data_IF_425142537895
#
_entry.id   IF_425142537895
#
_cell.length_a   1.000
_cell.length_b   1.000
_cell.length_c   1.000
_cell.angle_alpha   90.00
_cell.angle_beta   90.00
_cell.angle_gamma   90.00
#
_symmetry.space_group_name_H-M   'P 1'
#
loop_
_entity.id
_entity.type
_entity.pdbx_description
1 polymer ?
#
# COMPACT_ATOMS: atom_id res chain seq x y z
N UNK A 1 -9.27 -27.32 -3.21
CA UNK A 1 -9.36 -26.58 -4.39
C UNK A 1 -8.85 -25.20 -4.27
N UNK A 2 -7.98 -24.74 -5.50
CA UNK A 2 -7.22 -23.50 -5.58
C UNK A 2 -8.45 -22.66 -5.49
N UNK A 3 -9.46 -21.45 -4.94
CA UNK A 3 -9.78 -20.11 -5.61
C UNK A 3 -9.06 -19.82 -6.76
N UNK A 4 -9.81 -19.76 -7.63
CA UNK A 4 -9.22 -18.54 -9.26
C UNK A 4 -9.45 -17.13 -8.67
N UNK A 5 -8.28 -16.56 -9.03
CA UNK A 5 -7.85 -15.16 -8.42
C UNK A 5 -9.38 -14.64 -9.52
N UNK A 6 -9.82 -13.43 -8.92
CA UNK A 6 -11.38 -12.80 -9.56
C UNK A 6 -10.61 -11.19 -9.54
N UNK A 7 -11.03 -10.43 -10.87
CA UNK A 7 -10.37 -9.02 -11.34
C UNK A 7 -11.35 -8.58 -10.82
N UNK A 8 -11.16 -7.01 -10.18
CA UNK A 8 -12.47 -6.20 -9.94
C UNK A 8 -11.46 -4.97 -10.11
N UNK A 9 -12.69 -3.84 -10.68
CA UNK A 9 -12.31 -2.68 -10.88
C UNK A 9 -13.00 -1.37 -9.72
N UNK A 10 -12.84 -0.83 -9.01
CA UNK A 10 -13.40 0.00 -8.09
C UNK A 10 -13.09 1.59 -8.91
N UNK A 11 -13.78 2.73 -8.79
CA UNK A 11 -13.92 3.81 -8.65
C UNK A 11 -13.73 4.69 -7.76
N UNK A 12 -12.77 4.99 -7.60
CA UNK A 12 -11.88 6.01 -6.53
C UNK A 12 -11.59 7.31 -6.82
N UNK A 13 -12.92 8.45 -6.51
CA UNK A 13 -12.39 10.06 -6.67
C UNK A 13 -12.49 9.65 -8.35
N UNK A 14 -12.63 9.40 -8.94
CA UNK A 14 -12.74 9.32 -11.03
C UNK A 14 -11.68 8.71 -11.13
N UNK A 15 -10.76 8.12 -10.63
CA UNK A 15 -9.67 6.61 -10.67
C UNK A 15 -10.01 5.57 -10.51
N UNK A 16 -9.92 4.59 -11.76
CA UNK A 16 -10.37 3.50 -11.37
C UNK A 16 -9.28 2.52 -10.98
N UNK A 17 -9.24 1.89 -9.56
CA UNK A 17 -8.28 1.37 -9.15
C UNK A 17 -8.41 -0.43 -9.65
N UNK A 18 -7.58 -1.21 -9.82
CA UNK A 18 -7.71 -2.74 -10.09
C UNK A 18 -7.61 -3.05 -8.49
N UNK A 19 -8.64 -4.47 -8.29
CA UNK A 19 -8.63 -4.92 -7.10
C UNK A 19 -8.33 -6.24 -7.60
N UNK A 20 -7.57 -7.42 -6.90
CA UNK A 20 -7.69 -8.50 -7.03
C UNK A 20 -7.82 -9.25 -5.81
N UNK A 21 -8.72 -10.48 -5.90
CA UNK A 21 -9.11 -11.06 -4.79
C UNK A 21 -7.98 -12.85 -5.21
N UNK A 22 -7.72 -12.81 -3.66
CA UNK A 22 -6.84 -13.96 -3.67
C UNK A 22 -7.36 -14.78 -2.57
N UNK A 23 -7.25 -16.00 -2.47
CA UNK A 23 -7.64 -16.75 -1.60
C UNK A 23 -8.46 -16.01 -0.59
N UNK A 24 -8.73 -15.20 0.36
CA UNK A 24 -9.46 -14.70 0.91
C UNK A 24 -9.31 -13.04 1.51
N UNK A 25 -8.27 -12.45 0.65
CA UNK A 25 -7.82 -11.03 1.08
C UNK A 25 -8.13 -10.55 -0.80
N UNK A 26 -8.31 -9.63 -0.46
CA UNK A 26 -8.32 -8.38 -1.29
C UNK A 26 -7.23 -7.47 -1.52
N UNK A 27 -6.38 -7.53 -2.84
CA UNK A 27 -5.35 -6.82 -2.77
C UNK A 27 -5.44 -5.50 -3.73
N UNK A 28 -5.44 -4.34 -3.62
CA UNK A 28 -5.81 -2.84 -4.27
C UNK A 28 -4.14 -2.80 -4.93
N UNK A 29 -4.27 -2.33 -6.38
CA UNK A 29 -2.93 -1.76 -7.31
C UNK A 29 -2.66 -0.63 -7.01
N UNK A 30 -1.76 -0.20 -6.12
CA UNK A 30 -1.26 0.70 -6.04
C UNK A 30 -0.40 1.78 -6.85
N UNK A 31 -0.74 1.51 -8.16
CA UNK A 31 -0.31 2.29 -9.03
C UNK A 31 -0.97 2.89 -9.94
N UNK A 32 -2.15 2.11 -9.98
CA UNK A 32 -3.69 2.49 -10.20
C UNK A 32 -3.73 3.75 -9.56
N UNK A 33 -3.87 3.58 -7.98
CA UNK A 33 -4.20 4.55 -7.01
C UNK A 33 -3.37 5.77 -7.03
N UNK A 34 -1.97 5.81 -7.68
CA UNK A 34 -0.92 7.03 -8.78
C UNK A 34 -1.30 7.26 -9.90
N UNK A 35 -1.86 7.08 -10.95
CA UNK A 35 -2.68 8.14 -11.53
C UNK A 35 -3.91 9.11 -11.01
N UNK A 36 -4.03 8.75 -9.76
CA UNK A 36 -4.84 9.97 -9.37
C UNK A 36 -3.96 11.27 -9.22
N UNK A 37 -2.73 11.48 -8.61
CA UNK A 37 -1.83 12.39 -8.30
C UNK A 37 -1.37 13.04 -10.09
N UNK A 38 -1.21 14.59 -9.76
CA UNK A 38 -0.57 14.95 -11.25
C UNK A 38 0.99 14.73 -10.56
N UNK A 39 2.17 14.51 -11.96
CA UNK A 39 3.31 14.54 -12.26
C UNK A 39 4.04 13.35 -12.16
N UNK A 40 5.27 13.18 -11.95
CA UNK A 40 6.28 11.77 -11.95
C UNK A 40 6.25 11.77 -10.26
N UNK A 41 4.91 11.19 -9.57
CA UNK A 41 4.98 11.00 -8.15
C UNK A 41 5.53 9.27 -8.11
N UNK A 42 6.18 9.18 -7.56
CA UNK A 42 7.04 7.31 -7.38
C UNK A 42 6.14 6.78 -6.10
N UNK A 43 5.75 5.43 -6.71
CA UNK A 43 5.40 4.80 -5.06
C UNK A 43 6.22 4.88 -4.01
N UNK A 44 8.20 4.73 -4.53
CA UNK A 44 8.67 5.36 -3.39
C UNK A 44 8.95 6.50 -2.79
N UNK A 45 8.45 7.34 -3.75
CA UNK A 45 8.09 8.86 -2.43
C UNK A 45 7.17 8.42 -1.59
N UNK A 46 6.31 7.80 -1.94
CA UNK A 46 5.04 7.27 -0.49
C UNK A 46 5.72 6.36 0.55
N UNK A 47 6.52 4.98 0.09
CA UNK A 47 6.97 4.52 1.07
C UNK A 47 8.14 5.40 1.47
N UNK A 48 8.71 6.38 1.63
CA UNK A 48 10.10 7.08 1.98
C UNK A 48 8.91 8.16 3.10
N UNK A 49 7.82 8.70 2.61
CA UNK A 49 7.18 9.39 3.41
C UNK A 49 6.45 8.76 4.80
N UNK A 50 7.31 9.02 5.97
CA UNK A 50 6.63 8.66 7.45
C UNK A 50 5.11 8.54 7.58
N UNK A 51 5.22 10.14 7.48
CA UNK A 51 3.10 10.05 7.01
C UNK A 51 2.46 8.63 6.45
N UNK A 52 2.52 8.37 5.45
CA UNK A 52 2.18 7.48 4.38
C UNK A 52 3.04 5.91 5.13
N UNK A 53 3.34 5.57 5.52
CA UNK A 53 4.07 4.58 6.59
C UNK A 53 3.37 3.90 7.53
N UNK A 54 3.32 5.47 8.40
CA UNK A 54 2.61 4.87 9.45
C UNK A 54 1.09 4.98 9.63
N UNK A 55 0.52 5.76 9.24
CA UNK A 55 -0.80 5.66 8.38
C UNK A 55 -0.94 3.57 7.54
N UNK A 56 0.07 3.43 6.86
CA UNK A 56 -0.43 1.59 6.67
C UNK A 56 -0.22 1.07 7.73
N UNK A 57 1.30 1.31 8.41
CA UNK A 57 0.92 0.58 9.89
C UNK A 57 -0.15 0.72 10.70
N UNK A 58 -0.68 1.05 10.87
CA UNK A 58 -2.34 1.60 11.62
C UNK A 58 -3.28 0.90 11.31
N UNK A 59 -3.62 0.96 9.47
CA UNK A 59 -4.41 0.36 8.83
C UNK A 59 -3.71 -0.89 8.90
N UNK A 60 -3.25 -1.79 8.95
CA UNK A 60 -2.57 -3.23 9.04
C UNK A 60 -2.46 -3.93 10.15
N UNK A 61 -2.11 -2.63 11.45
CA UNK A 61 -2.29 -3.18 12.94
C UNK A 61 -3.83 -3.49 13.02
N UNK A 62 -4.78 -2.77 12.29
CA UNK A 62 -6.34 -3.20 12.45
C UNK A 62 -7.27 -4.08 11.56
N UNK A 63 -6.40 -4.65 10.18
CA UNK A 63 -6.86 -5.32 9.30
C UNK A 63 -6.32 -6.89 9.20
N UNK A 64 -5.30 -6.77 9.57
CA UNK A 64 -4.31 -7.58 9.49
C UNK A 64 -4.09 -8.35 10.37
N UNK A 65 -4.81 -9.44 11.38
CA UNK A 65 -4.44 -10.23 12.80
C UNK A 65 -2.94 -10.80 12.13
N UNK A 66 -2.53 -11.29 11.62
CA UNK A 66 -0.79 -11.84 11.49
C UNK A 66 0.09 -10.84 11.07
N UNK A 67 0.18 -9.30 11.42
CA UNK A 67 1.00 -7.99 11.28
C UNK A 67 2.29 -8.16 12.26
N UNK A 68 3.50 -8.39 11.52
CA UNK A 68 4.56 -8.02 11.80
C UNK A 68 4.73 -6.84 12.82
N UNK A 69 4.25 -6.17 13.60
CA UNK A 69 4.78 -5.01 14.37
C UNK A 69 6.11 -4.67 14.74
N UNK A 70 7.20 -6.12 14.68
CA UNK A 70 7.92 -5.91 15.76
C UNK A 70 8.79 -5.40 14.02
N UNK A 71 9.45 -6.28 12.70
CA UNK A 71 9.75 -5.41 12.12
C UNK A 71 9.38 -4.65 11.20
N UNK A 72 8.13 -4.10 11.24
CA UNK A 72 7.20 -2.61 11.27
C UNK A 72 8.03 -1.64 12.14
N UNK A 73 8.36 -1.77 12.92
CA UNK A 73 8.60 -0.79 13.48
C UNK A 73 10.66 -0.19 13.73
N UNK A 74 10.83 -1.73 12.39
CA UNK A 74 12.08 -1.43 12.15
C UNK A 74 12.08 -0.04 11.18
N UNK A 75 11.13 -0.29 9.90
CA UNK A 75 10.63 0.21 8.48
C UNK A 75 10.02 1.46 8.82
N UNK A 76 9.29 1.51 9.95
CA UNK A 76 9.04 2.97 10.45
C UNK A 76 9.80 3.92 10.61
N UNK A 77 10.84 3.44 11.42
CA UNK A 77 12.49 4.04 12.39
C UNK A 77 13.32 4.64 11.23
N UNK A 78 13.14 3.98 10.17
CA UNK A 78 13.97 4.39 8.96
C UNK A 78 13.11 5.53 7.70
N UNK A 79 11.77 5.18 7.96
CA UNK A 79 11.08 5.85 6.91
C UNK A 79 10.94 7.67 7.36
N UNK A 80 11.31 8.37 6.01
CA UNK A 80 11.47 9.97 6.49
C UNK A 80 12.97 10.41 6.80
N UNK A 81 13.67 9.59 6.72
CA UNK A 81 15.41 9.72 6.69
C UNK A 81 15.50 9.82 5.63
N UNK A 82 16.69 10.85 5.31
CA UNK A 82 17.10 11.46 4.35
C UNK A 82 18.22 10.31 3.84
N UNK A 83 18.34 9.30 4.34
CA UNK A 83 19.45 7.84 3.67
C UNK A 83 18.42 7.42 2.79
N UNK A 84 17.33 7.68 2.18
CA UNK A 84 16.82 7.05 1.03
C UNK A 84 17.08 7.60 -0.30
N UNK A 85 18.11 8.90 0.17
CA UNK A 85 18.55 9.92 -1.17
C UNK A 85 19.48 9.29 -2.04
N UNK A 86 19.73 7.94 -2.27
CA UNK A 86 21.07 7.96 -3.19
C UNK A 86 20.64 6.55 -4.53
#
# INVERSE_FOLDING_TARGET
MKKKATNATINVRGTEVSVIRREDQDYISLTDMLKAKDGDFFISDWLRNRNTVEFLGIWETVHNPDFNSGEFAIIKSQAGLRRFRR
#
